data_IF_724458977495
#
_entry.id   IF_724458977495
#
_cell.length_a   1.000
_cell.length_b   1.000
_cell.length_c   1.000
_cell.angle_alpha   90.00
_cell.angle_beta   90.00
_cell.angle_gamma   90.00
#
_symmetry.space_group_name_H-M   'P 1'
#
loop_
_entity.id
_entity.type
_entity.pdbx_description
1 polymer ?
#
# COMPACT_ATOMS: atom_id res chain seq x y z
N UNK A 1 -28.07 -0.69 3.63
CA UNK A 1 -27.74 -1.72 3.01
C UNK A 1 -26.11 -1.35 3.12
N UNK A 2 -25.20 -1.55 4.07
CA UNK A 2 -24.03 -1.23 4.30
C UNK A 2 -23.42 -1.85 3.89
N UNK A 3 -21.81 -1.68 2.87
CA UNK A 3 -20.87 -1.79 1.94
C UNK A 3 -19.97 -2.78 2.87
N UNK A 4 -19.55 -3.75 2.94
CA UNK A 4 -18.58 -4.60 3.91
C UNK A 4 -17.18 -4.83 2.43
N UNK A 5 -16.64 -3.54 2.82
CA UNK A 5 -15.24 -3.99 2.32
C UNK A 5 -14.24 -5.36 2.40
N UNK A 6 -13.90 -6.06 1.63
CA UNK A 6 -13.06 -7.52 1.89
C UNK A 6 -11.96 -6.85 1.27
N UNK A 7 -10.92 -7.02 1.34
CA UNK A 7 -9.08 -6.15 0.80
C UNK A 7 -8.29 -7.21 1.35
N UNK A 8 -7.50 -8.38 0.41
CA UNK A 8 -6.75 -9.05 0.72
C UNK A 8 -5.80 -8.06 0.05
N UNK A 9 -4.67 -8.25 1.02
CA UNK A 9 -3.16 -7.53 0.66
C UNK A 9 -2.31 -8.66 0.17
N UNK A 10 -1.32 -8.72 -0.86
CA UNK A 10 0.06 -8.92 -1.12
C UNK A 10 1.10 -8.19 -0.99
N UNK A 11 2.14 -9.33 -0.92
CA UNK A 11 3.42 -9.07 -1.08
C UNK A 11 4.20 -9.69 -2.39
N UNK A 12 4.38 -8.15 -3.67
CA UNK A 12 5.17 -8.84 -4.64
C UNK A 12 7.05 -8.50 -4.22
N UNK A 13 7.32 -9.22 -4.57
CA UNK A 13 9.00 -9.44 -4.17
C UNK A 13 9.94 -8.98 -5.47
N UNK A 14 9.20 -10.13 -6.76
CA UNK A 14 9.39 -9.83 -8.41
C UNK A 14 8.07 -9.38 -8.76
N UNK A 15 8.76 -8.68 -10.23
CA UNK A 15 8.39 -8.38 -11.48
C UNK A 15 8.69 -7.81 -12.53
N UNK A 16 7.94 -7.80 -13.42
CA UNK A 16 8.89 -7.25 -14.77
C UNK A 16 9.13 -5.78 -15.26
N UNK A 17 9.94 -5.07 -15.52
CA UNK A 17 9.70 -3.78 -15.87
C UNK A 17 9.89 -3.27 -14.58
N UNK A 18 9.98 -1.67 -14.77
CA UNK A 18 9.78 -0.98 -13.35
C UNK A 18 8.61 -0.25 -13.74
N UNK A 19 7.84 0.08 -12.40
CA UNK A 19 6.40 0.43 -11.61
C UNK A 19 6.22 1.85 -12.41
N UNK A 20 5.61 2.56 -13.57
CA UNK A 20 5.03 3.38 -13.74
C UNK A 20 4.00 3.80 -13.95
N UNK A 21 3.03 5.35 -13.81
CA UNK A 21 2.09 6.03 -13.79
C UNK A 21 1.50 5.87 -14.63
N UNK A 22 0.49 4.77 -15.13
CA UNK A 22 -0.42 4.79 -16.34
C UNK A 22 -1.52 6.07 -16.43
N UNK A 23 -1.93 6.12 -15.53
CA UNK A 23 -3.82 6.83 -14.97
C UNK A 23 -3.32 8.51 -14.12
N UNK A 24 -2.32 8.66 -14.70
CA UNK A 24 -2.12 10.15 -14.14
C UNK A 24 -1.64 10.04 -12.44
N UNK A 25 -1.56 9.26 -11.62
CA UNK A 25 -1.52 9.07 -10.23
C UNK A 25 0.04 9.41 -10.11
N UNK A 26 0.35 10.05 -8.89
CA UNK A 26 1.40 9.95 -8.50
C UNK A 26 2.13 8.79 -7.81
N UNK A 27 2.98 7.95 -8.11
CA UNK A 27 4.01 6.99 -7.46
C UNK A 27 5.47 7.44 -6.50
N UNK A 28 5.42 6.99 -5.69
CA UNK A 28 6.60 6.73 -4.64
C UNK A 28 6.94 5.55 -3.97
N UNK A 29 8.18 5.54 -4.14
CA UNK A 29 8.79 4.22 -2.92
C UNK A 29 9.26 4.92 -1.91
N UNK A 30 8.59 4.27 -1.01
CA UNK A 30 8.69 4.66 0.41
C UNK A 30 8.99 3.84 1.49
N UNK A 31 10.01 3.83 2.35
CA UNK A 31 10.78 2.75 3.45
C UNK A 31 9.54 2.74 4.28
N UNK A 32 9.67 1.45 4.66
CA UNK A 32 8.54 1.02 5.89
C UNK A 32 7.97 1.79 6.84
N UNK A 33 9.14 2.35 7.45
CA UNK A 33 8.73 3.25 8.45
C UNK A 33 8.04 4.97 8.49
N UNK A 34 8.45 5.22 7.00
CA UNK A 34 7.91 5.79 6.59
C UNK A 34 6.41 5.84 5.93
N UNK A 35 5.82 4.94 5.89
CA UNK A 35 4.37 4.82 5.84
C UNK A 35 3.65 5.88 6.45
N UNK A 36 3.83 6.10 7.67
CA UNK A 36 3.12 6.42 8.57
C UNK A 36 3.11 8.02 8.72
N UNK A 37 4.09 8.29 7.40
CA UNK A 37 4.01 9.71 7.27
C UNK A 37 3.28 10.49 5.93
N UNK A 38 2.28 9.08 5.75
CA UNK A 38 1.18 9.32 4.15
C UNK A 38 -0.07 9.27 4.82
N UNK A 39 -1.12 10.26 3.99
CA UNK A 39 -2.03 9.70 4.65
C UNK A 39 -2.87 8.41 4.07
N UNK A 40 -3.19 8.10 4.73
CA UNK A 40 -4.08 6.66 4.11
C UNK A 40 -5.17 6.19 4.59
N UNK A 41 -6.39 5.91 3.40
CA UNK A 41 -7.77 5.63 4.06
C UNK A 41 -7.50 4.90 5.35
N UNK A 42 -8.99 4.77 6.09
CA UNK A 42 -9.72 4.41 7.44
C UNK A 42 -9.20 3.15 7.34
N UNK A 43 -9.74 2.44 6.11
CA UNK A 43 -9.18 0.63 5.50
C UNK A 43 -7.85 0.44 5.83
N UNK A 44 -7.07 0.85 5.58
CA UNK A 44 -5.83 0.73 4.98
C UNK A 44 -4.88 0.95 6.29
N UNK A 45 -4.72 1.79 7.16
CA UNK A 45 -4.43 2.42 8.44
C UNK A 45 -3.52 1.54 9.24
N UNK A 46 -4.56 0.29 9.69
CA UNK A 46 -4.27 -0.85 9.97
C UNK A 46 -3.21 -1.47 9.41
N UNK A 47 -3.24 -1.85 8.37
CA UNK A 47 -2.20 -2.62 7.61
C UNK A 47 -0.92 -2.58 7.48
N UNK A 48 -0.35 -0.78 7.84
CA UNK A 48 1.01 -0.30 8.28
C UNK A 48 1.68 -1.21 8.73
N UNK A 49 1.25 -1.59 9.82
CA UNK A 49 1.90 -2.14 11.20
C UNK A 49 2.39 -3.43 10.45
N UNK A 50 1.63 -4.13 10.01
CA UNK A 50 2.01 -5.47 9.50
C UNK A 50 3.41 -5.13 8.44
N UNK A 51 2.94 -4.59 7.24
CA UNK A 51 3.71 -4.15 6.05
C UNK A 51 5.10 -3.80 6.52
N UNK A 52 5.08 -2.96 8.15
CA UNK A 52 6.63 -2.38 8.93
C UNK A 52 7.29 -4.07 9.57
N UNK A 53 6.17 -4.44 9.59
CA UNK A 53 6.65 -5.85 10.59
C UNK A 53 7.29 -6.99 9.56
N UNK A 54 6.48 -6.91 8.42
CA UNK A 54 7.32 -7.99 7.52
C UNK A 54 8.64 -7.57 6.11
N UNK A 55 8.51 -6.49 6.29
CA UNK A 55 9.67 -5.85 5.17
C UNK A 55 10.63 -5.27 6.21
#
# INVERSE_FOLDING_TARGET
>A
DDFHLLMPLYVCRRFRGIAQPKEGQGLKWVRPRQMRDYPMPPADAPLIQFLIDLL
#
